data_IF_108294999374
#
_entry.id   IF_108294999374
#
_cell.length_a   1.000
_cell.length_b   1.000
_cell.length_c   1.000
_cell.angle_alpha   90.00
_cell.angle_beta   90.00
_cell.angle_gamma   90.00
#
_symmetry.space_group_name_H-M   'P 1'
#
loop_
_entity.id
_entity.type
_entity.pdbx_description
1 polymer ?
#
# COMPACT_ATOMS: atom_id res chain seq x y z
N UNK A 1 -15.59 14.03 1.60
CA UNK A 1 -15.02 12.46 0.89
C UNK A 1 -16.26 11.60 0.97
N UNK A 2 -15.86 11.01 -1.09
CA UNK A 2 -16.86 9.85 -0.98
C UNK A 2 -16.44 8.35 -0.70
N UNK A 3 -17.66 7.97 -0.07
CA UNK A 3 -17.40 6.57 0.80
C UNK A 3 -16.67 5.72 0.06
N UNK A 4 -16.93 5.61 -1.52
CA UNK A 4 -15.36 4.48 -2.35
C UNK A 4 -14.22 4.51 -1.67
N UNK A 5 -13.87 6.12 -1.66
CA UNK A 5 -12.14 5.92 -1.56
C UNK A 5 -11.90 5.46 0.21
N UNK A 6 -12.99 5.46 1.31
CA UNK A 6 -12.43 5.02 2.68
C UNK A 6 -12.90 3.45 2.54
N UNK A 7 -13.47 2.99 1.71
CA UNK A 7 -13.67 1.03 1.27
C UNK A 7 -12.42 0.75 1.09
N UNK A 8 -12.00 1.58 -0.54
CA UNK A 8 -10.28 1.33 -0.65
C UNK A 8 -9.18 1.70 -0.10
N UNK A 9 -8.92 2.43 1.03
CA UNK A 9 -7.97 2.68 1.77
C UNK A 9 -8.03 1.74 2.79
N UNK A 10 -8.94 0.84 2.92
CA UNK A 10 -9.10 0.28 4.15
C UNK A 10 -9.12 -1.21 3.60
N UNK A 11 -9.67 -1.73 2.04
CA UNK A 11 -9.23 -2.76 1.81
C UNK A 11 -7.65 -3.49 1.35
N UNK A 12 -6.99 -1.63 1.32
CA UNK A 12 -5.48 -1.95 0.45
C UNK A 12 -5.35 -2.08 1.62
N UNK A 13 -4.87 -1.60 2.93
CA UNK A 13 -4.18 -1.70 4.21
C UNK A 13 -4.16 -2.90 4.87
N UNK A 14 -5.24 -4.25 4.79
CA UNK A 14 -5.46 -5.28 4.73
C UNK A 14 -4.46 -6.07 4.86
N UNK A 15 -4.41 -6.75 3.22
CA UNK A 15 -3.11 -7.17 2.78
C UNK A 15 -1.42 -6.76 3.30
N UNK A 16 -1.36 -5.87 3.35
CA UNK A 16 -0.54 -4.95 4.12
C UNK A 16 0.19 -5.21 5.32
N UNK A 17 -1.20 -5.13 5.82
CA UNK A 17 -0.67 -5.80 7.90
C UNK A 17 -0.87 -7.25 7.94
N UNK A 18 -1.55 -7.73 6.99
CA UNK A 18 -1.22 -9.37 6.96
C UNK A 18 0.21 -9.30 6.93
N UNK A 19 0.71 -9.07 5.52
CA UNK A 19 2.22 -9.06 5.25
C UNK A 19 3.16 -8.80 6.72
N UNK A 20 3.00 -7.91 7.04
CA UNK A 20 3.74 -7.30 8.27
C UNK A 20 3.69 -8.18 9.10
N UNK A 21 2.37 -8.85 9.90
CA UNK A 21 2.67 -9.65 10.75
C UNK A 21 3.04 -10.77 10.62
N UNK A 22 2.89 -11.73 9.45
CA UNK A 22 3.90 -12.34 8.93
C UNK A 22 5.05 -13.01 8.78
N UNK A 23 5.46 -11.27 8.45
CA UNK A 23 7.12 -11.25 8.25
C UNK A 23 7.36 -10.60 9.79
N UNK A 24 6.79 -10.28 10.74
CA UNK A 24 7.08 -10.22 12.38
C UNK A 24 7.18 -11.67 12.97
N UNK A 25 6.08 -12.30 12.55
CA UNK A 25 6.51 -13.44 13.54
C UNK A 25 7.25 -14.52 12.75
N UNK A 26 7.79 -14.59 11.02
CA UNK A 26 8.63 -14.99 10.98
C UNK A 26 10.19 -14.84 11.17
N UNK A 27 9.84 -13.67 11.91
CA UNK A 27 11.57 -13.24 11.80
C UNK A 27 11.57 -13.49 13.48
N UNK A 28 10.35 -14.00 14.76
CA UNK A 28 10.21 -14.24 15.81
C UNK A 28 10.68 -12.78 16.99
N UNK A 29 9.55 -11.62 15.83
CA UNK A 29 10.05 -10.57 16.75
C UNK A 29 9.32 -10.44 18.26
N UNK A 30 9.19 -9.93 19.09
CA UNK A 30 8.86 -9.79 20.41
C UNK A 30 7.43 -9.69 20.18
N UNK A 31 6.29 -9.87 20.93
CA UNK A 31 4.71 -9.77 20.68
C UNK A 31 4.12 -8.02 21.23
N UNK A 32 5.70 -7.38 22.12
CA UNK A 32 5.46 -6.15 22.40
C UNK A 32 5.78 -5.31 20.78
N UNK A 33 6.68 -5.24 20.24
CA UNK A 33 7.11 -4.68 19.26
C UNK A 33 5.93 -5.10 18.38
N UNK A 34 5.63 -5.97 17.84
CA UNK A 34 4.57 -5.91 16.56
C UNK A 34 3.60 -5.43 17.23
N UNK A 35 3.15 -5.32 18.38
CA UNK A 35 1.64 -4.43 18.57
C UNK A 35 2.08 -3.03 18.31
N UNK A 36 3.11 -2.22 18.87
CA UNK A 36 3.92 -1.27 18.54
C UNK A 36 4.23 -0.56 17.23
N UNK A 37 4.57 -1.73 16.49
CA UNK A 37 4.73 -1.55 14.62
C UNK A 37 3.33 -1.73 14.26
N UNK A 38 2.69 -2.01 14.66
CA UNK A 38 1.04 -2.27 14.03
C UNK A 38 0.65 -0.68 14.42
N UNK A 39 0.23 -0.62 15.69
CA UNK A 39 0.19 0.78 16.18
C UNK A 39 0.43 1.70 15.51
N UNK A 40 1.78 1.89 15.12
CA UNK A 40 2.34 2.86 14.05
C UNK A 40 1.77 2.85 12.85
N UNK A 41 1.94 1.87 12.65
CA UNK A 41 1.53 1.32 10.88
C UNK A 41 -0.26 2.24 10.78
N UNK A 42 -1.23 1.70 11.99
CA UNK A 42 -2.30 2.52 11.50
C UNK A 42 -2.38 3.92 11.22
N UNK A 43 -2.06 4.57 12.63
CA UNK A 43 -1.42 5.69 12.78
C UNK A 43 -0.90 7.05 11.96
N UNK A 44 0.05 6.15 10.86
CA UNK A 44 0.87 6.99 9.55
C UNK A 44 -0.35 7.70 8.73
N UNK A 45 -1.55 7.05 8.69
CA UNK A 45 -2.85 7.55 7.32
C UNK A 45 -3.32 8.48 7.84
N UNK A 46 -3.87 8.66 9.40
CA UNK A 46 -4.38 9.62 9.96
C UNK A 46 -3.42 10.80 9.92
N UNK A 47 -2.22 10.68 10.42
CA UNK A 47 -1.14 11.33 10.64
C UNK A 47 -0.38 11.78 8.97
N UNK A 48 -0.71 11.15 7.95
CA UNK A 48 -0.14 11.76 6.71
C UNK A 48 -1.33 12.35 5.68
N UNK A 49 -2.60 12.38 6.33
CA UNK A 49 -3.86 12.75 5.88
C UNK A 49 -4.36 14.76 6.75
N UNK A 50 -3.36 14.67 8.38
CA UNK A 50 -3.15 16.18 8.74
C UNK A 50 -2.16 16.75 8.05
N UNK A 51 -1.02 15.86 8.20
CA UNK A 51 0.04 16.83 7.30
C UNK A 51 -0.36 17.35 6.02
N UNK A 52 -0.71 16.11 4.86
CA UNK A 52 -1.48 16.28 4.02
C UNK A 52 -2.36 17.96 3.47
N UNK A 53 -3.31 17.99 5.02
CA UNK A 53 -3.92 19.32 4.98
C UNK A 53 -3.78 20.45 5.26
N UNK A 54 -2.38 20.30 6.16
CA UNK A 54 -1.40 21.26 6.01
C UNK A 54 -0.61 21.98 5.11
N UNK A 55 -0.18 20.84 4.19
CA UNK A 55 0.43 21.20 3.05
C UNK A 55 -0.27 21.82 2.11
N UNK A 56 -1.57 21.56 2.00
CA UNK A 56 -2.28 22.03 0.89
C UNK A 56 -2.55 23.18 0.87
N UNK A 57 -3.24 23.54 2.62
CA UNK A 57 -3.75 24.82 2.87
C UNK A 57 -2.27 25.98 2.77
N UNK A 58 -1.45 25.75 3.23
CA UNK A 58 -0.26 26.82 2.72
C UNK A 58 0.79 26.63 1.40
N UNK A 59 0.30 25.54 0.65
CA UNK A 59 1.29 25.61 -0.83
C UNK A 59 0.46 25.51 -1.90
N UNK A 60 -1.00 25.12 -1.40
CA UNK A 60 -2.01 24.69 -2.41
C UNK A 60 -2.12 23.19 -2.71
N UNK A 61 -3.22 23.05 -2.75
CA UNK A 61 -3.73 21.70 -3.28
C UNK A 61 -2.27 20.76 -4.31
N UNK A 62 -2.10 21.63 -5.38
CA UNK A 62 -1.07 20.61 -6.72
C UNK A 62 0.10 19.82 -6.18
N UNK A 63 0.33 20.61 -4.99
CA UNK A 63 1.46 20.57 -4.41
C UNK A 63 1.19 19.04 -4.18
N UNK A 64 0.07 17.96 -3.14
CA UNK A 64 -0.14 16.95 -2.65
C UNK A 64 0.14 16.18 -3.92
N UNK A 65 -0.01 15.96 -5.34
CA UNK A 65 0.07 15.65 -6.38
C UNK A 65 1.11 15.12 -6.82
N UNK A 66 2.24 15.87 -6.02
CA UNK A 66 3.73 15.42 -6.22
C UNK A 66 4.11 14.23 -5.04
N UNK A 67 3.24 14.19 -3.84
CA UNK A 67 3.31 13.35 -3.20
C UNK A 67 2.72 12.22 -3.20
N UNK A 68 1.61 12.32 -4.09
CA UNK A 68 0.99 10.74 -4.62
C UNK A 68 1.54 10.55 -5.62
N UNK A 69 2.15 11.14 -6.54
CA UNK A 69 3.22 10.72 -7.63
C UNK A 69 4.35 10.08 -6.95
N UNK A 70 4.73 10.69 -5.84
CA UNK A 70 6.47 9.66 -5.27
C UNK A 70 5.83 8.34 -4.64
N UNK A 71 4.71 8.43 -4.27
CA UNK A 71 3.84 7.51 -3.04
C UNK A 71 3.89 6.39 -4.73
N UNK A 72 2.74 6.49 -5.06
CA UNK A 72 2.53 5.68 -6.09
C UNK A 72 3.81 4.83 -6.79
N UNK A 73 4.71 5.95 -7.24
CA UNK A 73 5.85 5.15 -7.71
C UNK A 73 6.79 4.16 -6.67
N UNK A 74 6.58 4.38 -5.72
CA UNK A 74 7.26 3.83 -4.85
C UNK A 74 6.64 2.17 -4.59
N UNK A 75 5.17 2.53 -4.42
CA UNK A 75 4.47 1.44 -4.63
C UNK A 75 4.26 0.45 -6.11
N UNK A 76 4.63 1.22 -6.81
CA UNK A 76 4.61 0.35 -8.08
C UNK A 76 5.87 -0.50 -8.31
N UNK A 77 6.58 0.38 -8.00
CA UNK A 77 8.76 -0.25 -7.57
C UNK A 77 8.29 -1.23 -7.15
N UNK A 78 7.67 -1.48 -5.70
CA UNK A 78 7.66 -2.29 -4.40
C UNK A 78 7.04 -3.50 -5.18
N UNK A 79 6.08 -3.42 -5.54
CA UNK A 79 4.93 -4.18 -6.08
C UNK A 79 6.08 -5.08 -7.42
N UNK A 80 6.55 -4.38 -8.18
CA UNK A 80 7.00 -4.99 -8.95
C UNK A 80 8.68 -5.99 -8.79
N UNK A 81 9.08 -5.51 -7.42
CA UNK A 81 10.12 -6.36 -7.05
C UNK A 81 9.77 -7.20 -6.56
N UNK A 82 8.71 -7.26 -5.64
CA UNK A 82 7.83 -8.20 -4.83
C UNK A 82 7.20 -9.37 -5.71
N UNK A 83 6.81 -9.37 -6.78
CA UNK A 83 5.98 -9.92 -8.03
C UNK A 83 7.13 -10.33 -8.69
N UNK A 84 7.96 -10.04 -9.11
CA UNK A 84 9.28 -10.78 -10.22
C UNK A 84 10.45 -10.95 -9.73
N UNK A 85 11.06 -10.57 -8.51
CA UNK A 85 12.28 -11.20 -7.89
C UNK A 85 11.89 -12.51 -6.82
N UNK A 86 10.45 -12.43 -6.64
CA UNK A 86 9.97 -13.76 -5.79
C UNK A 86 10.07 -14.93 -6.73
N UNK A 87 10.21 -14.69 -7.93
CA UNK A 87 10.11 -16.35 -9.05
C UNK A 87 11.05 -17.13 -8.65
N UNK A 88 10.69 -17.99 -8.15
CA UNK A 88 11.14 -19.04 -7.92
C UNK A 88 11.95 -19.72 -9.15
N UNK A 89 12.73 -20.03 -9.68
CA UNK A 89 13.78 -20.78 -10.95
C UNK A 89 13.68 -19.78 -11.94
N UNK A 90 13.76 -18.12 -12.05
CA UNK A 90 14.15 -17.39 -13.37
C UNK A 90 13.10 -17.04 -14.12
N UNK A 91 12.05 -17.92 -13.95
CA UNK A 91 10.66 -18.16 -15.10
C UNK A 91 9.75 -17.17 -15.05
N UNK A 92 9.63 -16.15 -15.44
CA UNK A 92 8.64 -15.46 -15.50
C UNK A 92 7.43 -15.74 -15.73
N UNK A 93 6.47 -15.54 -14.09
CA UNK A 93 5.56 -15.78 -14.25
C UNK A 93 4.17 -14.98 -15.54
N UNK A 94 4.16 -15.56 -16.53
CA UNK A 94 3.17 -14.50 -17.26
C UNK A 94 1.41 -14.67 -16.28
N UNK A 95 0.92 -15.76 -16.12
CA UNK A 95 -0.28 -16.25 -15.52
C UNK A 95 -0.67 -15.08 -14.58
N UNK A 96 0.66 -14.96 -12.90
CA UNK A 96 0.55 -14.05 -12.21
C UNK A 96 0.08 -12.54 -12.77
N UNK A 97 0.71 -12.45 -13.96
CA UNK A 97 0.98 -10.83 -14.45
C UNK A 97 -0.68 -11.00 -14.83
N UNK A 98 -1.16 -11.52 -15.68
CA UNK A 98 -2.51 -11.87 -16.12
C UNK A 98 -3.76 -11.50 -15.07
N UNK A 99 -3.38 -12.41 -13.93
CA UNK A 99 -4.39 -12.23 -12.83
C UNK A 99 -4.43 -10.63 -12.25
N UNK A 100 -3.23 -10.26 -11.75
CA UNK A 100 -2.86 -8.66 -11.63
C UNK A 100 -3.67 -7.77 -12.95
N UNK A 101 -3.24 -7.87 -14.23
CA UNK A 101 -4.48 -6.96 -15.18
C UNK A 101 -5.70 -6.88 -14.79
N UNK A 102 -6.09 -8.53 -14.92
CA UNK A 102 -7.50 -8.88 -14.70
C UNK A 102 -7.85 -8.28 -13.97
N UNK A 103 -7.62 -8.48 -12.29
CA UNK A 103 -7.88 -7.55 -11.16
C UNK A 103 -7.97 -6.32 -11.75
N UNK A 104 -7.21 -5.12 -12.07
CA UNK A 104 -7.16 -4.64 -12.36
C UNK A 104 -7.95 -3.59 -13.05
N UNK A 105 -8.68 -4.21 -14.17
CA UNK A 105 -9.39 -4.38 -15.13
C UNK A 105 -11.22 -4.87 -14.66
N UNK A 106 -10.93 -5.44 -13.60
CA UNK A 106 -12.34 -5.69 -12.92
C UNK A 106 -12.85 -4.42 -12.07
N UNK A 107 -11.36 -3.92 -11.53
CA UNK A 107 -11.57 -2.68 -10.66
C UNK A 107 -12.19 -1.78 -11.25
N UNK A 108 -11.62 -1.72 -12.34
CA UNK A 108 -12.14 -0.44 -13.52
C UNK A 108 -13.16 -0.42 -14.08
N UNK A 109 -14.26 -1.37 -13.76
CA UNK A 109 -15.25 -1.65 -14.83
C UNK A 109 -16.41 -1.33 -13.70
N UNK A 110 -15.74 -2.03 -11.92
CA UNK A 110 -16.30 -2.26 -11.12
C UNK A 110 -16.67 -0.52 -9.99
N UNK A 111 -15.69 0.03 -10.08
CA UNK A 111 -15.70 1.62 -9.50
C UNK A 111 -14.93 2.77 -10.17
#
# INVERSE_FOLDING_TARGET
MSTPLYWGILLHKLPIAIVLVTLFTTYRVSRSTLLISLAFFALLAPFGGIIGKGIAEIYGHNVINYFLAASTGIFLHISTVILFETSHNHRFNFLKLLFIIAGGMLSFFLF
#
